data_IF_039723995886
#
_entry.id   IF_039723995886
#
_cell.length_a   1.000
_cell.length_b   1.000
_cell.length_c   1.000
_cell.angle_alpha   90.00
_cell.angle_beta   90.00
_cell.angle_gamma   90.00
#
_symmetry.space_group_name_H-M   'P 1'
#
loop_
_entity.id
_entity.type
_entity.pdbx_description
1 polymer ?
#
# COMPACT_ATOMS: atom_id res chain seq x y z
N UNK A 1 -14.56 -13.02 13.75
CA UNK A 1 -14.40 -14.05 12.68
C UNK A 1 -14.92 -14.27 11.79
N UNK A 2 -13.90 -13.62 10.39
CA UNK A 2 -14.25 -13.13 8.82
C UNK A 2 -14.36 -14.29 8.34
N UNK A 3 -15.17 -15.10 7.87
CA UNK A 3 -14.97 -16.49 6.72
C UNK A 3 -14.79 -15.42 5.62
N UNK A 4 -13.30 -16.29 5.54
CA UNK A 4 -12.32 -16.19 3.97
C UNK A 4 -13.69 -17.30 3.04
N UNK A 5 -14.20 -16.35 2.32
CA UNK A 5 -14.27 -17.02 1.20
C UNK A 5 -13.05 -17.26 0.04
N UNK A 6 -12.90 -18.98 0.64
CA UNK A 6 -11.77 -19.38 -0.52
C UNK A 6 -12.61 -19.35 -2.17
N UNK A 7 -12.29 -18.24 -2.64
CA UNK A 7 -12.73 -18.13 -4.53
C UNK A 7 -11.49 -18.91 -5.42
N UNK A 8 -11.90 -20.53 -5.45
CA UNK A 8 -11.29 -21.29 -6.04
C UNK A 8 -11.27 -20.94 -7.92
N UNK A 9 -10.53 -19.73 -7.44
CA UNK A 9 -9.87 -19.22 -9.23
C UNK A 9 -9.26 -21.19 -9.93
N UNK A 10 -10.10 -21.16 -10.99
CA UNK A 10 -9.84 -22.41 -11.66
C UNK A 10 -8.06 -21.96 -12.19
N UNK A 11 -7.09 -22.63 -12.32
CA UNK A 11 -5.72 -22.13 -13.03
C UNK A 11 -6.50 -21.82 -14.34
N UNK A 12 -5.77 -21.06 -14.59
CA UNK A 12 -6.30 -20.52 -16.24
C UNK A 12 -5.14 -20.81 -17.27
N UNK A 13 -5.10 -21.14 -18.90
CA UNK A 13 -3.59 -21.21 -18.89
C UNK A 13 -3.49 -20.03 -19.34
N UNK A 14 -2.45 -19.28 -18.77
CA UNK A 14 -1.29 -18.00 -19.90
C UNK A 14 -0.33 -18.60 -20.80
N UNK A 15 -1.23 -17.75 -22.23
CA UNK A 15 0.21 -17.79 -22.98
C UNK A 15 0.31 -19.32 -23.70
N UNK A 16 0.12 -20.26 -24.32
CA UNK A 16 0.88 -21.46 -24.73
C UNK A 16 0.33 -21.95 -25.90
N UNK A 17 0.13 -20.91 -26.76
CA UNK A 17 -0.78 -21.54 -28.35
C UNK A 17 0.04 -22.23 -29.10
N UNK A 18 1.56 -21.44 -28.79
CA UNK A 18 2.61 -21.51 -29.98
C UNK A 18 2.97 -23.34 -29.82
N UNK A 19 3.32 -23.59 -28.23
CA UNK A 19 4.32 -24.89 -27.89
C UNK A 19 3.26 -25.77 -27.97
N UNK A 20 1.41 -25.71 -27.34
CA UNK A 20 0.81 -26.37 -27.77
C UNK A 20 0.34 -26.94 -29.09
N UNK A 21 0.43 -25.74 -30.33
CA UNK A 21 0.33 -26.24 -31.25
C UNK A 21 1.08 -26.84 -32.33
N UNK A 22 2.35 -26.95 -31.80
CA UNK A 22 3.70 -27.19 -31.86
C UNK A 22 3.78 -29.19 -31.95
N UNK A 23 2.97 -29.27 -30.60
CA UNK A 23 3.13 -30.40 -29.85
C UNK A 23 1.52 -31.07 -30.78
N UNK A 24 0.15 -30.50 -31.29
CA UNK A 24 -0.50 -30.80 -31.70
C UNK A 24 0.29 -31.36 -33.35
N UNK A 25 0.40 -30.22 -34.41
CA UNK A 25 1.36 -30.29 -35.20
C UNK A 25 1.97 -31.73 -35.25
N UNK A 26 3.02 -31.61 -34.63
CA UNK A 26 4.12 -32.83 -34.38
C UNK A 26 3.29 -34.87 -34.18
N UNK A 27 2.56 -34.21 -33.82
CA UNK A 27 1.65 -35.43 -32.81
C UNK A 27 0.66 -35.70 -34.05
N UNK A 28 0.22 -34.74 -35.25
CA UNK A 28 -0.46 -35.59 -36.11
C UNK A 28 0.60 -35.83 -37.31
N UNK A 29 1.34 -35.78 -37.55
CA UNK A 29 2.69 -35.60 -38.53
C UNK A 29 3.01 -37.28 -38.19
N UNK A 30 3.59 -37.26 -37.05
CA UNK A 30 3.33 -38.63 -36.21
C UNK A 30 2.68 -40.06 -36.55
N UNK A 31 1.57 -39.13 -36.46
CA UNK A 31 0.49 -40.04 -36.57
C UNK A 31 0.36 -40.63 -38.37
N UNK A 32 0.48 -40.03 -39.00
CA UNK A 32 0.74 -39.83 -40.55
C UNK A 32 2.16 -40.68 -40.94
N UNK A 33 3.17 -41.00 -40.51
CA UNK A 33 4.15 -41.39 -40.56
C UNK A 33 3.96 -42.99 -40.04
N UNK A 34 3.35 -42.79 -38.64
CA UNK A 34 3.15 -44.49 -38.14
C UNK A 34 1.94 -44.80 -39.27
N UNK A 35 0.66 -44.47 -39.63
CA UNK A 35 0.30 -45.66 -40.35
C UNK A 35 0.50 -45.61 -42.09
N UNK A 36 1.47 -44.84 -42.72
CA UNK A 36 2.01 -45.13 -44.02
C UNK A 36 3.36 -46.38 -43.22
N UNK A 37 3.51 -46.44 -42.45
CA UNK A 37 4.71 -47.19 -42.18
C UNK A 37 4.10 -48.92 -41.93
N UNK A 38 2.93 -48.95 -41.51
CA UNK A 38 2.91 -50.03 -40.84
C UNK A 38 3.52 -50.79 -39.93
N UNK A 39 3.90 -50.34 -39.31
CA UNK A 39 5.06 -50.65 -38.66
C UNK A 39 4.52 -50.49 -36.91
N UNK A 40 3.79 -51.44 -36.44
CA UNK A 40 3.42 -51.71 -35.37
C UNK A 40 4.53 -50.96 -33.93
N UNK A 41 6.11 -50.93 -34.59
CA UNK A 41 7.03 -50.35 -33.53
C UNK A 41 7.21 -48.99 -33.60
N UNK A 42 6.78 -48.35 -34.56
CA UNK A 42 6.21 -46.71 -35.01
C UNK A 42 5.15 -46.36 -34.01
N UNK A 43 3.94 -47.02 -34.31
CA UNK A 43 2.84 -46.77 -33.67
C UNK A 43 3.05 -46.75 -31.50
N UNK A 44 3.81 -47.85 -31.27
CA UNK A 44 4.41 -47.58 -30.03
C UNK A 44 4.80 -46.53 -29.37
N UNK A 45 6.21 -45.85 -30.09
CA UNK A 45 6.83 -45.01 -29.53
C UNK A 45 6.24 -43.48 -30.09
N UNK A 46 5.13 -43.59 -30.99
CA UNK A 46 4.37 -42.64 -31.28
C UNK A 46 3.45 -42.28 -29.96
N UNK A 47 2.67 -43.24 -29.81
CA UNK A 47 1.67 -43.20 -28.16
C UNK A 47 2.35 -42.72 -27.14
N UNK A 48 3.93 -43.40 -26.50
CA UNK A 48 4.78 -42.83 -25.75
C UNK A 48 4.94 -41.12 -25.95
N UNK A 49 5.10 -41.01 -26.65
CA UNK A 49 5.29 -39.55 -27.08
C UNK A 49 4.19 -38.64 -27.13
N UNK A 50 3.15 -38.89 -27.32
CA UNK A 50 1.58 -38.68 -27.04
C UNK A 50 1.28 -38.69 -25.64
N UNK A 51 1.23 -39.78 -24.70
CA UNK A 51 1.43 -39.74 -23.08
C UNK A 51 2.59 -38.35 -22.92
N UNK A 52 3.47 -38.45 -23.08
CA UNK A 52 4.24 -37.24 -22.39
C UNK A 52 3.90 -36.23 -22.97
N UNK A 53 3.51 -36.07 -24.09
CA UNK A 53 2.87 -34.49 -23.84
C UNK A 53 1.95 -34.31 -23.25
N UNK A 54 0.69 -35.53 -22.99
CA UNK A 54 -0.88 -34.83 -22.74
C UNK A 54 -0.31 -34.68 -21.20
N UNK A 55 0.64 -35.54 -20.80
CA UNK A 55 1.30 -35.68 -18.92
C UNK A 55 1.79 -34.35 -19.08
N UNK A 56 2.99 -33.40 -20.11
CA UNK A 56 3.08 -31.95 -19.78
C UNK A 56 2.31 -31.24 -19.62
N UNK A 57 1.16 -31.45 -20.56
CA UNK A 57 0.44 -30.63 -20.48
C UNK A 57 -0.85 -30.71 -19.59
N UNK A 58 -0.91 -31.25 -18.85
CA UNK A 58 -2.04 -31.62 -17.95
C UNK A 58 -1.62 -31.85 -16.42
N UNK A 59 -0.21 -32.12 -16.50
CA UNK A 59 -0.13 -32.38 -14.85
C UNK A 59 0.49 -31.00 -14.34
N UNK A 60 0.92 -30.32 -15.12
CA UNK A 60 1.06 -28.45 -13.87
C UNK A 60 -0.42 -27.83 -14.20
N UNK A 61 -1.39 -28.50 -14.06
CA UNK A 61 -2.92 -28.37 -13.54
C UNK A 61 -2.76 -28.81 -12.30
N UNK A 62 -2.66 -29.92 -12.15
CA UNK A 62 -3.01 -30.77 -10.97
C UNK A 62 -2.46 -29.85 -10.13
N UNK A 63 -0.23 -29.45 -10.32
CA UNK A 63 0.82 -28.96 -9.44
C UNK A 63 0.15 -27.76 -9.10
N UNK A 64 0.18 -26.84 -9.62
CA UNK A 64 -0.62 -25.82 -9.45
C UNK A 64 -1.26 -25.10 -7.76
N UNK A 65 -2.42 -25.96 -8.11
CA UNK A 65 -3.09 -25.78 -6.88
C UNK A 65 -2.11 -25.76 -5.59
N UNK A 66 -1.21 -27.25 -5.67
CA UNK A 66 -0.59 -27.00 -4.21
C UNK A 66 0.52 -26.42 -4.04
N UNK A 67 1.01 -25.45 -4.75
CA UNK A 67 1.52 -24.28 -4.96
C UNK A 67 1.41 -23.35 -3.88
N UNK A 68 2.46 -23.07 -2.96
CA UNK A 68 2.00 -22.17 -1.83
C UNK A 68 3.34 -21.31 -1.30
N UNK A 69 3.42 -19.95 -1.27
CA UNK A 69 3.78 -18.96 -1.04
C UNK A 69 4.11 -18.75 0.61
N UNK A 70 5.18 -18.70 1.54
CA UNK A 70 5.38 -18.40 2.78
C UNK A 70 6.21 -17.21 2.36
N UNK A 71 5.33 -15.92 3.11
CA UNK A 71 6.69 -14.62 3.23
C UNK A 71 7.58 -14.96 4.74
N UNK A 72 8.83 -14.93 4.56
CA UNK A 72 9.89 -15.21 5.42
C UNK A 72 9.82 -13.94 6.36
N UNK A 73 10.20 -12.22 5.58
CA UNK A 73 10.79 -11.49 5.70
C UNK A 73 9.99 -10.74 5.13
N UNK A 74 9.57 -9.36 5.58
CA UNK A 74 8.46 -8.37 5.34
C UNK A 74 9.10 -6.94 6.17
N UNK A 75 9.41 -5.62 5.21
CA UNK A 75 9.21 -4.71 5.49
C UNK A 75 8.39 -4.32 6.26
N UNK A 76 8.58 -3.24 7.43
CA UNK A 76 7.28 -2.48 8.04
C UNK A 76 6.86 -1.51 7.66
N UNK A 77 7.75 -0.74 7.18
CA UNK A 77 7.28 0.57 6.22
C UNK A 77 7.35 0.71 4.61
N UNK A 78 6.31 1.12 4.11
CA UNK A 78 6.66 1.70 2.53
C UNK A 78 6.10 3.07 1.90
N UNK A 79 6.60 3.66 1.33
CA UNK A 79 6.25 4.67 0.67
C UNK A 79 4.97 4.23 -0.70
N UNK A 80 4.02 4.59 -1.13
CA UNK A 80 2.87 4.36 -1.94
C UNK A 80 3.70 4.72 -3.23
N UNK A 81 3.33 3.75 -4.04
CA UNK A 81 4.06 3.89 -5.52
C UNK A 81 5.37 3.42 -5.15
N UNK A 82 6.15 3.12 -4.62
CA UNK A 82 8.05 2.94 -3.81
C UNK A 82 7.97 1.32 -4.31
N UNK A 83 8.93 0.51 -4.74
CA UNK A 83 9.07 -0.78 -4.82
C UNK A 83 9.71 -0.96 -3.16
N UNK A 84 9.14 -2.58 -3.19
CA UNK A 84 8.99 -3.15 -1.80
C UNK A 84 9.54 -4.57 -1.99
N UNK A 85 10.04 -4.57 -1.67
CA UNK A 85 10.66 -6.27 -1.67
C UNK A 85 10.43 -7.20 -0.31
N UNK A 86 10.19 -8.48 -0.92
CA UNK A 86 8.98 -9.50 0.42
C UNK A 86 10.68 -10.28 0.10
N UNK A 87 10.81 -11.13 1.10
CA UNK A 87 11.72 -12.26 0.73
C UNK A 87 10.52 -14.02 0.89
N UNK A 88 10.46 -13.95 -0.13
CA UNK A 88 9.19 -15.60 -0.28
C UNK A 88 9.85 -16.79 -0.40
N UNK A 89 9.61 -18.17 -0.16
CA UNK A 89 9.77 -19.06 -0.26
C UNK A 89 8.79 -19.86 -0.51
N UNK A 90 9.05 -20.81 -1.79
CA UNK A 90 7.89 -22.23 -2.23
C UNK A 90 8.29 -23.14 -1.34
N UNK A 91 7.16 -23.95 -1.26
CA UNK A 91 6.74 -24.78 -0.48
C UNK A 91 7.25 -26.11 -1.22
N UNK A 92 7.33 -26.35 -2.51
CA UNK A 92 7.74 -27.32 -3.50
C UNK A 92 9.24 -27.32 -3.91
N UNK A 93 9.98 -28.15 -4.27
CA UNK A 93 10.94 -28.03 -5.16
C UNK A 93 10.71 -27.76 -6.51
N UNK A 94 9.53 -27.39 -6.89
CA UNK A 94 9.18 -27.03 -8.51
C UNK A 94 9.66 -25.23 -9.01
N UNK A 95 9.75 -25.51 -10.36
CA UNK A 95 10.21 -24.39 -10.73
C UNK A 95 8.74 -23.58 -11.07
N UNK A 96 8.64 -22.45 -10.79
CA UNK A 96 7.42 -21.47 -10.82
C UNK A 96 7.38 -19.90 -10.88
N UNK A 97 6.87 -19.34 -11.34
CA UNK A 97 7.02 -17.94 -11.52
C UNK A 97 6.03 -17.45 -10.87
N UNK A 98 6.69 -16.43 -10.14
CA UNK A 98 5.58 -15.30 -8.94
C UNK A 98 5.56 -13.98 -9.65
N UNK A 99 4.33 -13.50 -9.95
CA UNK A 99 4.00 -12.13 -10.10
C UNK A 99 3.00 -11.24 -9.21
N UNK A 100 3.56 -10.50 -8.63
CA UNK A 100 2.53 -9.40 -7.83
C UNK A 100 1.48 -8.17 -8.76
N UNK A 101 1.10 -7.52 -8.83
CA UNK A 101 0.22 -6.84 -8.92
C UNK A 101 1.07 -5.91 -9.51
N UNK A 102 1.39 -4.95 -10.63
CA UNK A 102 2.56 -4.12 -10.72
C UNK A 102 4.21 -4.52 -10.41
N UNK A 103 4.44 -6.14 -10.56
CA UNK A 103 5.88 -6.25 -9.97
C UNK A 103 5.97 -6.72 -11.20
N UNK A 104 7.57 -6.96 -11.18
CA UNK A 104 7.85 -7.74 -12.08
C UNK A 104 7.91 -9.46 -11.81
N UNK A 105 7.83 -9.96 -12.54
CA UNK A 105 7.48 -11.82 -12.77
C UNK A 105 9.09 -12.40 -12.41
N UNK A 106 9.03 -12.92 -11.17
CA UNK A 106 10.22 -13.92 -10.19
C UNK A 106 9.86 -15.29 -10.57
N UNK A 107 11.28 -15.47 -10.93
CA UNK A 107 11.79 -17.18 -10.73
C UNK A 107 11.59 -17.70 -9.77
N UNK A 108 11.17 -18.67 -9.02
CA UNK A 108 11.52 -19.47 -7.91
C UNK A 108 11.74 -20.83 -8.03
N UNK A 109 12.63 -21.25 -7.62
CA UNK A 109 13.24 -22.70 -7.42
C UNK A 109 13.34 -22.96 -6.12
N UNK A 110 12.55 -24.02 -6.31
CA UNK A 110 12.32 -24.48 -4.67
C UNK A 110 12.41 -24.05 -3.46
N UNK A 111 13.16 -24.55 -2.17
CA UNK A 111 12.98 -23.96 -0.96
C UNK A 111 14.16 -22.57 -0.94
N UNK A 112 14.83 -22.08 -2.20
CA UNK A 112 15.56 -20.97 -2.54
C UNK A 112 14.67 -19.58 -1.66
N UNK A 113 15.58 -19.12 -0.75
CA UNK A 113 14.59 -17.40 -0.77
C UNK A 113 14.27 -16.66 -2.08
N UNK A 114 13.81 -16.01 -2.46
CA UNK A 114 13.47 -15.25 -3.28
C UNK A 114 13.16 -13.84 -3.03
N UNK A 115 13.35 -13.07 -4.08
CA UNK A 115 12.95 -11.36 -3.57
C UNK A 115 11.73 -11.27 -4.43
N UNK A 116 10.33 -11.18 -4.16
CA UNK A 116 9.48 -10.87 -4.61
C UNK A 116 8.84 -9.19 -4.36
N UNK A 117 9.07 -8.78 -5.59
CA UNK A 117 9.04 -7.19 -5.55
C UNK A 117 7.14 -7.01 -5.63
N UNK A 118 7.33 -5.82 -5.22
CA UNK A 118 5.89 -5.00 -4.72
C UNK A 118 5.95 -3.85 -4.99
N UNK A 119 4.66 -3.19 -5.56
CA UNK A 119 4.65 -2.04 -5.65
C UNK A 119 3.03 -1.65 -5.25
N UNK A 120 3.30 -1.54 -3.54
CA UNK A 120 1.80 -0.85 -3.10
C UNK A 120 1.16 0.15 -4.14
N UNK A 121 -0.24 0.63 -4.70
CA UNK A 121 -0.08 1.62 -5.45
C UNK A 121 -0.72 2.60 -4.08
N UNK A 122 -1.22 2.27 -3.21
CA UNK A 122 -2.23 3.24 -2.44
C UNK A 122 -1.53 3.59 -0.49
N UNK A 123 -1.55 4.25 -0.48
CA UNK A 123 -1.39 4.14 1.12
C UNK A 123 -2.33 3.52 2.24
N UNK A 124 -2.14 2.42 3.09
CA UNK A 124 -2.82 2.00 3.83
C UNK A 124 -2.31 1.03 4.56
N UNK A 125 -2.43 0.06 5.66
CA UNK A 125 -2.12 -1.17 6.07
C UNK A 125 -2.55 -2.25 5.42
N UNK A 126 -1.56 -3.28 4.85
CA UNK A 126 -1.07 -4.23 4.17
C UNK A 126 -0.88 -5.35 5.11
N UNK A 127 -1.74 -6.35 5.08
CA UNK A 127 -1.85 -7.78 5.55
C UNK A 127 -1.70 -8.72 4.85
N UNK A 128 -1.68 -8.95 3.51
CA UNK A 128 -1.57 -9.85 2.85
C UNK A 128 -1.54 -9.26 1.18
N UNK A 129 -1.32 -9.52 0.64
CA UNK A 129 -0.83 -9.56 -1.05
C UNK A 129 -1.03 -10.33 -2.07
N UNK A 130 -2.13 -10.25 -3.20
CA UNK A 130 -2.15 -11.22 -4.15
C UNK A 130 -1.20 -11.50 -5.05
N UNK A 131 -0.89 -13.18 -5.39
CA UNK A 131 0.52 -13.04 -6.36
C UNK A 131 -0.45 -14.05 -7.21
N UNK A 132 0.31 -13.81 -8.20
CA UNK A 132 -0.19 -14.60 -9.13
C UNK A 132 1.28 -15.80 -9.05
N UNK A 133 0.66 -17.20 -9.17
CA UNK A 133 1.79 -18.39 -9.19
C UNK A 133 1.68 -19.14 -10.26
N UNK A 134 2.52 -19.06 -11.19
CA UNK A 134 2.46 -19.96 -12.60
C UNK A 134 3.36 -21.46 -12.41
N UNK A 135 3.38 -22.01 -13.15
CA UNK A 135 4.53 -23.10 -13.73
C UNK A 135 4.04 -24.06 -14.46
N UNK A 136 4.32 -24.38 -15.58
CA UNK A 136 4.60 -25.03 -16.53
C UNK A 136 5.86 -26.49 -16.42
N UNK A 137 6.00 -27.04 -15.31
CA UNK A 137 6.55 -27.86 -15.08
C UNK A 137 5.31 -29.32 -15.56
N UNK A 138 6.61 -30.23 -15.71
CA UNK A 138 7.38 -31.06 -15.54
C UNK A 138 7.96 -29.93 -16.99
N UNK A 139 7.40 -30.21 -18.15
CA UNK A 139 7.74 -30.46 -19.63
C UNK A 139 7.76 -28.66 -20.23
N UNK A 140 7.44 -27.76 -19.38
CA UNK A 140 7.17 -26.36 -19.80
C UNK A 140 6.39 -25.95 -21.43
N UNK A 141 5.25 -27.20 -21.35
CA UNK A 141 4.48 -27.08 -22.73
C UNK A 141 3.74 -26.15 -22.47
N UNK A 142 2.70 -26.09 -21.47
CA UNK A 142 1.78 -24.73 -21.05
C UNK A 142 1.94 -24.38 -19.40
N UNK A 143 1.60 -23.22 -19.77
CA UNK A 143 1.77 -22.76 -18.24
C UNK A 143 0.50 -22.32 -17.38
N UNK A 144 -0.12 -23.05 -16.42
CA UNK A 144 -0.50 -23.09 -15.78
C UNK A 144 -0.86 -21.84 -14.30
N UNK A 145 -1.30 -20.46 -13.80
CA UNK A 145 -1.05 -19.72 -13.51
C UNK A 145 -2.73 -19.95 -12.08
N UNK A 146 -2.27 -19.35 -10.93
CA UNK A 146 -3.58 -19.59 -9.99
C UNK A 146 -2.87 -18.21 -8.97
N UNK A 147 -3.72 -17.30 -8.49
CA UNK A 147 -3.60 -16.36 -7.92
C UNK A 147 -4.01 -16.94 -6.27
N UNK A 148 -2.80 -16.87 -5.79
CA UNK A 148 -2.84 -16.79 -4.37
C UNK A 148 -2.63 -15.88 -3.33
N UNK A 149 -3.10 -15.90 -2.36
CA UNK A 149 -2.81 -14.99 -1.06
C UNK A 149 -1.69 -15.41 -0.27
N UNK A 150 -0.78 -14.11 0.12
CA UNK A 150 0.26 -13.99 0.31
C UNK A 150 0.38 -13.52 2.17
N UNK A 151 0.00 -13.89 3.08
CA UNK A 151 0.21 -13.26 3.86
C UNK A 151 1.82 -13.03 4.73
N UNK A 152 1.86 -11.82 5.26
CA UNK A 152 2.94 -10.54 4.90
C UNK A 152 3.07 -11.33 6.56
N UNK A 153 4.27 -11.75 7.22
CA UNK A 153 5.15 -11.83 8.54
C UNK A 153 4.75 -10.85 9.54
N UNK A 154 4.37 -9.52 8.74
CA UNK A 154 4.11 -8.01 9.82
C UNK A 154 3.09 -7.40 8.82
N UNK A 155 2.16 -6.61 9.39
CA UNK A 155 1.32 -6.10 8.90
C UNK A 155 2.50 -4.82 7.84
N UNK A 156 2.27 -4.03 6.73
CA UNK A 156 3.17 -3.36 6.36
C UNK A 156 2.27 -1.91 6.14
N UNK A 157 3.00 -0.97 6.67
CA UNK A 157 2.46 0.71 6.65
C UNK A 157 3.03 1.14 5.66
N UNK A 158 1.85 1.73 4.54
CA UNK A 158 1.89 2.60 3.54
C UNK A 158 1.94 3.40 3.38
N UNK A 159 2.98 4.55 4.19
CA UNK A 159 2.55 5.84 4.32
C UNK A 159 2.44 6.39 2.79
N UNK A 160 1.56 7.71 2.83
CA UNK A 160 1.18 8.52 1.55
C UNK A 160 2.89 8.91 0.76
N UNK A 161 2.79 8.81 -0.39
CA UNK A 161 3.58 9.92 -1.01
C UNK A 161 3.49 11.36 -0.47
N UNK A 162 5.33 11.97 -0.10
CA UNK A 162 5.57 13.23 -0.05
C UNK A 162 4.96 14.82 -0.82
N UNK A 163 4.20 14.89 -1.09
CA UNK A 163 3.15 16.20 -1.95
C UNK A 163 4.23 17.81 -1.85
N UNK A 164 4.77 18.25 -2.73
CA UNK A 164 5.35 19.96 -2.34
C UNK A 164 4.42 20.85 -2.49
N UNK A 165 3.09 20.85 -2.34
CA UNK A 165 1.58 21.64 -1.79
C UNK A 165 1.52 21.78 -1.15
N UNK A 166 2.33 22.60 -0.11
CA UNK A 166 2.06 22.79 1.10
C UNK A 166 1.27 24.32 1.84
N UNK A 167 1.18 24.79 0.18
CA UNK A 167 0.10 26.09 -0.15
C UNK A 167 -1.63 25.96 0.29
N UNK A 168 -2.08 24.82 -0.56
CA UNK A 168 -3.57 24.56 -0.45
C UNK A 168 -3.93 23.93 1.50
N UNK A 169 -3.07 23.75 2.28
CA UNK A 169 -3.33 22.84 3.34
C UNK A 169 -3.25 24.28 4.76
N UNK A 170 -2.49 25.00 4.17
CA UNK A 170 -2.76 26.58 5.22
C UNK A 170 -3.34 26.86 4.64
N UNK A 171 -4.32 27.11 3.51
CA UNK A 171 -5.75 27.70 3.87
C UNK A 171 -7.06 26.72 4.54
N UNK A 172 -6.88 25.49 4.84
CA UNK A 172 -7.72 25.00 5.53
C UNK A 172 -6.93 24.91 6.97
N UNK A 173 -6.12 25.56 7.63
CA UNK A 173 -5.42 25.03 9.17
C UNK A 173 -5.55 26.89 9.73
N UNK A 174 -5.78 27.16 8.84
CA UNK A 174 -6.08 28.97 9.43
C UNK A 174 -8.05 28.73 9.93
N UNK A 175 -7.92 28.72 11.16
CA UNK A 175 -9.18 28.57 12.19
C UNK A 175 -10.75 29.88 11.21
N UNK A 176 -11.26 29.35 10.35
CA UNK A 176 -12.63 30.28 10.48
C UNK A 176 -13.47 30.82 11.87
N UNK A 177 -12.77 31.91 11.78
CA UNK A 177 -13.67 32.85 13.36
C UNK A 177 -15.02 32.13 13.69
N UNK A 178 -15.78 31.28 13.04
CA UNK A 178 -17.21 30.96 13.17
C UNK A 178 -17.70 29.74 13.67
N UNK A 179 -16.75 28.61 14.02
CA UNK A 179 -17.48 27.62 14.92
C UNK A 179 -16.30 26.75 15.48
N UNK A 180 -16.85 26.65 16.49
CA UNK A 180 -16.90 25.73 17.92
C UNK A 180 -15.46 24.86 17.92
N UNK A 181 -14.51 25.34 17.35
CA UNK A 181 -13.41 24.08 17.68
C UNK A 181 -12.61 24.14 19.09
N UNK A 182 -12.02 23.29 19.98
CA UNK A 182 -11.41 23.59 21.22
C UNK A 182 -10.15 25.00 20.87
N UNK A 183 -9.96 26.01 21.34
CA UNK A 183 -9.65 26.88 21.51
C UNK A 183 -8.16 26.32 21.85
N UNK A 184 -7.36 26.89 21.08
CA UNK A 184 -5.95 27.07 21.70
C UNK A 184 -6.24 28.07 22.46
N UNK A 185 -5.42 27.55 24.23
CA UNK A 185 -5.77 28.42 25.72
C UNK A 185 -4.25 29.38 25.47
N UNK A 186 -4.62 30.91 25.58
CA UNK A 186 -3.59 31.76 24.74
C UNK A 186 -2.96 31.66 26.39
N UNK A 187 -2.56 31.18 26.45
CA UNK A 187 -1.39 30.79 27.42
C UNK A 187 0.13 31.16 27.05
N UNK A 188 0.17 32.00 26.47
CA UNK A 188 1.49 32.77 25.84
C UNK A 188 1.67 33.97 27.16
N UNK A 189 3.12 33.80 27.26
CA UNK A 189 3.50 34.93 28.40
C UNK A 189 3.52 36.17 27.77
N UNK A 190 3.10 37.27 28.39
CA UNK A 190 2.49 38.48 27.82
C UNK A 190 3.72 39.25 27.54
N UNK A 191 4.30 39.32 26.27
CA UNK A 191 5.39 39.91 26.06
C UNK A 191 4.99 41.20 25.74
N UNK A 192 4.13 42.21 25.89
CA UNK A 192 3.59 43.80 26.10
C UNK A 192 2.39 44.04 25.94
N UNK A 193 2.14 45.38 26.01
CA UNK A 193 0.93 45.66 25.33
C UNK A 193 1.52 46.67 24.53
N UNK A 194 0.35 46.99 23.18
CA UNK A 194 0.37 47.42 21.96
C UNK A 194 -0.99 48.37 21.77
N UNK A 195 -1.03 49.68 21.26
CA UNK A 195 -1.99 50.13 20.82
C UNK A 195 -2.68 49.74 19.84
N UNK A 196 -3.94 49.74 19.90
CA UNK A 196 -5.28 48.89 19.16
C UNK A 196 -4.86 49.57 17.12
N UNK A 197 -4.75 48.21 16.39
CA UNK A 197 -5.01 48.33 14.65
C UNK A 197 -6.17 48.34 14.29
N UNK A 198 -6.47 48.70 12.89
CA UNK A 198 -7.61 48.59 12.91
C UNK A 198 -7.32 46.72 12.26
N UNK A 199 -8.41 46.11 12.60
CA UNK A 199 -8.03 44.41 12.16
C UNK A 199 -7.86 43.68 13.37
N UNK A 200 -7.00 43.83 14.22
CA UNK A 200 -7.11 43.44 15.90
C UNK A 200 -8.40 43.04 16.54
N UNK A 201 -8.36 42.02 16.55
CA UNK A 201 -9.58 41.07 17.81
C UNK A 201 -9.78 41.52 18.85
N UNK A 202 -10.96 42.58 19.02
CA UNK A 202 -11.63 42.73 20.62
C UNK A 202 -11.35 41.78 21.82
N UNK A 203 -11.16 40.38 21.46
CA UNK A 203 -11.00 39.60 23.02
C UNK A 203 -9.70 39.57 23.73
N UNK A 204 -8.58 40.47 22.67
CA UNK A 204 -7.05 40.54 22.93
C UNK A 204 -7.24 41.83 23.71
N UNK A 205 -7.76 42.21 23.69
CA UNK A 205 -7.60 44.10 24.42
C UNK A 205 -7.47 43.87 25.93
N UNK A 206 -6.06 44.15 26.53
CA UNK A 206 -6.42 44.45 27.61
C UNK A 206 -6.86 46.10 28.68
N UNK A 207 -8.33 45.47 28.91
CA UNK A 207 -8.79 46.65 29.57
C UNK A 207 -7.84 47.46 30.67
N UNK A 208 -6.97 46.60 31.42
CA UNK A 208 -6.36 47.38 32.77
C UNK A 208 -6.00 48.69 31.95
N UNK A 209 -4.78 48.01 30.80
CA UNK A 209 -3.95 48.63 30.52
C UNK A 209 -4.68 49.84 29.59
N UNK A 210 -5.98 49.57 28.74
CA UNK A 210 -6.28 50.85 28.29
C UNK A 210 -7.03 51.50 29.00
N UNK A 211 -7.53 51.77 30.09
CA UNK A 211 -8.32 52.27 31.29
C UNK A 211 -7.03 53.06 31.82
N UNK A 212 -5.65 52.60 31.83
CA UNK A 212 -4.70 53.62 32.28
C UNK A 212 -4.06 54.54 31.48
N UNK A 213 -4.26 53.96 29.76
CA UNK A 213 -3.67 55.30 28.78
C UNK A 213 -4.64 56.06 28.16
N UNK A 214 -6.25 55.10 28.44
CA UNK A 214 -6.91 56.47 27.49
C UNK A 214 -7.36 55.67 26.59
N UNK A 215 -6.22 54.55 25.80
CA UNK A 215 -6.53 54.40 24.07
C UNK A 215 -6.79 52.95 24.46
N UNK A 216 -7.07 52.23 23.40
CA UNK A 216 -7.42 50.61 23.12
C UNK A 216 -6.24 49.75 23.40
N UNK A 217 -5.60 49.28 24.26
CA UNK A 217 -4.21 48.34 23.80
C UNK A 217 -4.70 47.06 23.88
N UNK A 218 -4.18 46.35 22.87
CA UNK A 218 -3.98 44.80 22.72
C UNK A 218 -3.01 43.89 23.49
N UNK A 219 -2.80 42.98 24.38
CA UNK A 219 -2.36 42.23 24.64
C UNK A 219 -1.42 41.53 23.29
N UNK A 220 -0.52 41.61 23.69
CA UNK A 220 0.90 41.30 22.57
C UNK A 220 1.25 39.71 23.35
N UNK A 221 1.21 38.28 22.96
CA UNK A 221 1.53 36.97 23.17
C UNK A 221 2.76 36.80 22.46
N UNK A 222 3.63 36.34 22.98
CA UNK A 222 4.72 36.26 22.61
C UNK A 222 4.49 34.76 22.11
N UNK A 223 4.08 34.31 20.75
CA UNK A 223 3.91 32.94 20.59
C UNK A 223 5.31 32.01 20.76
N UNK A 224 5.36 31.21 21.47
CA UNK A 224 6.45 30.51 21.38
C UNK A 224 6.65 29.39 20.86
N UNK A 225 7.91 29.77 19.67
CA UNK A 225 8.00 29.28 18.87
C UNK A 225 8.06 27.72 19.05
N UNK A 226 7.84 27.12 20.33
CA UNK A 226 7.67 25.74 21.05
C UNK A 226 5.99 24.90 21.42
N UNK A 227 5.57 26.20 20.96
CA UNK A 227 3.96 25.72 20.90
C UNK A 227 3.70 24.58 19.74
N UNK A 228 3.51 23.46 19.78
CA UNK A 228 2.88 21.77 18.99
C UNK A 228 1.72 22.58 17.54
N UNK A 229 2.03 22.14 17.22
CA UNK A 229 1.31 22.49 15.55
C UNK A 229 0.23 21.26 15.60
N UNK A 230 -1.23 21.32 15.60
CA UNK A 230 -2.19 20.41 15.38
C UNK A 230 -1.92 20.26 14.29
N UNK A 231 -2.21 19.64 13.51
CA UNK A 231 -2.81 19.44 12.31
C UNK A 231 -3.96 18.41 12.47
N UNK A 232 -4.75 18.34 11.45
CA UNK A 232 -6.11 17.73 11.78
C UNK A 232 -6.25 17.20 10.65
N UNK A 233 -6.29 16.06 10.57
CA UNK A 233 -6.80 15.19 9.20
C UNK A 233 -8.03 14.35 9.17
N UNK A 234 -8.58 14.67 8.20
CA UNK A 234 -9.65 14.22 7.59
C UNK A 234 -9.86 14.17 6.26
N UNK A 235 -10.26 12.32 6.31
CA UNK A 235 -10.24 11.78 5.16
C UNK A 235 -11.64 11.69 4.63
N UNK A 236 -12.06 12.21 3.65
CA UNK A 236 -13.23 11.67 2.72
C UNK A 236 -13.40 9.98 2.42
N UNK A 237 -14.59 9.56 1.81
CA UNK A 237 -14.88 8.52 1.60
C UNK A 237 -13.98 7.98 0.39
N UNK A 238 -14.14 9.18 -0.64
CA UNK A 238 -13.23 8.90 -2.16
C UNK A 238 -12.09 8.86 -2.06
N UNK A 239 -11.75 7.17 -2.27
CA UNK A 239 -10.15 7.17 -2.02
C UNK A 239 -9.24 8.11 -2.83
N UNK A 240 -9.31 8.59 -3.86
CA UNK A 240 -8.87 9.27 -4.63
C UNK A 240 -8.10 10.49 -4.20
N UNK A 241 -9.35 11.40 -3.73
CA UNK A 241 -9.33 12.70 -2.69
C UNK A 241 -8.72 12.28 -0.98
N UNK A 242 -9.14 11.01 -0.95
CA UNK A 242 -8.16 10.79 0.76
C UNK A 242 -6.95 10.59 0.93
N UNK A 243 -6.41 10.15 -0.57
CA UNK A 243 -5.20 9.90 -0.85
C UNK A 243 -4.74 11.06 -0.73
N UNK A 244 -5.13 11.80 -1.72
CA UNK A 244 -4.34 13.30 -2.23
C UNK A 244 -4.39 14.41 -0.66
N UNK A 245 -4.97 14.29 -0.36
CA UNK A 245 -5.23 14.77 1.22
C UNK A 245 -4.21 14.44 2.56
N UNK A 246 -3.88 13.15 2.13
CA UNK A 246 -2.89 12.69 2.99
C UNK A 246 -1.88 12.29 2.63
N UNK A 247 -1.26 12.91 1.17
CA UNK A 247 -0.11 13.58 0.50
C UNK A 247 0.28 15.13 0.90
N UNK A 248 -0.78 16.01 1.02
CA UNK A 248 -0.90 16.90 1.14
C UNK A 248 -0.01 17.04 2.90
N UNK A 249 -1.25 16.26 3.43
CA UNK A 249 -0.85 16.08 5.35
C UNK A 249 0.79 15.63 5.40
N UNK A 250 0.80 14.78 4.87
CA UNK A 250 2.58 14.08 4.86
C UNK A 250 3.59 15.55 4.29
N UNK A 251 3.38 15.96 3.14
CA UNK A 251 4.16 17.39 3.18
C UNK A 251 4.34 18.08 4.30
N UNK A 252 3.27 18.69 4.82
CA UNK A 252 3.27 19.74 5.44
C UNK A 252 3.50 18.76 6.86
N UNK A 253 3.57 17.87 7.20
CA UNK A 253 3.88 17.45 8.39
C UNK A 253 5.95 17.56 8.01
N UNK A 254 6.70 16.99 7.19
CA UNK A 254 8.02 16.72 6.61
C UNK A 254 8.81 18.02 7.07
N UNK A 255 7.76 19.17 6.76
CA UNK A 255 8.37 20.41 6.06
C UNK A 255 8.17 20.83 7.87
N UNK A 256 7.08 20.97 8.70
CA UNK A 256 7.48 21.45 9.36
C UNK A 256 8.51 20.73 11.06
N UNK A 257 8.62 19.06 10.64
CA UNK A 257 9.37 18.33 11.34
C UNK A 257 10.87 19.08 11.02
N UNK A 258 11.35 19.41 10.03
CA UNK A 258 12.16 19.68 9.33
C UNK A 258 12.30 21.05 9.92
N UNK A 259 11.67 21.72 10.27
CA UNK A 259 11.66 23.00 10.80
C UNK A 259 11.73 23.04 12.32
N UNK A 260 12.17 21.79 12.89
CA UNK A 260 12.48 21.53 14.05
C UNK A 260 11.18 21.73 14.87
N UNK A 261 9.66 22.14 14.81
CA UNK A 261 8.79 22.23 15.52
C UNK A 261 7.67 20.90 15.78
N UNK A 262 7.36 21.05 16.74
CA UNK A 262 6.71 19.60 17.66
C UNK A 262 5.27 19.83 17.03
N UNK A 263 4.61 18.78 16.22
CA UNK A 263 3.73 18.35 15.46
C UNK A 263 2.81 17.58 16.54
N UNK A 264 1.19 17.86 16.40
CA UNK A 264 0.42 16.93 17.42
C UNK A 264 -0.43 16.82 16.07
N UNK A 265 -0.76 15.20 15.67
CA UNK A 265 -1.80 14.92 14.77
C UNK A 265 -2.70 14.38 15.22
N UNK A 266 -4.06 14.86 14.33
CA UNK A 266 -5.20 14.10 14.99
C UNK A 266 -5.72 13.41 13.54
N UNK A 267 -6.02 12.44 13.78
CA UNK A 267 -6.64 11.52 12.52
C UNK A 267 -8.03 10.57 12.68
N UNK A 268 -8.34 9.78 12.11
CA UNK A 268 -9.78 9.18 12.55
C UNK A 268 -8.77 8.03 11.89
N UNK A 269 -9.11 7.01 13.07
CA UNK A 269 -8.65 5.36 12.89
C UNK A 269 -9.71 4.36 12.74
N UNK A 270 -9.66 3.12 13.17
CA UNK A 270 -10.63 2.49 12.81
C UNK A 270 -11.48 2.17 14.21
N UNK A 271 -10.70 2.49 15.12
CA UNK A 271 -11.02 2.27 16.31
C UNK A 271 -11.63 3.95 17.23
N UNK A 272 -11.65 4.94 16.45
CA UNK A 272 -12.12 6.10 16.51
C UNK A 272 -10.82 7.11 16.49
N UNK A 273 -11.30 8.12 16.73
CA UNK A 273 -10.21 9.64 16.74
C UNK A 273 -9.03 9.57 17.81
N UNK A 274 -8.08 9.95 16.96
CA UNK A 274 -6.93 9.46 17.92
C UNK A 274 -6.19 10.58 17.55
N UNK A 275 -5.53 11.23 18.77
CA UNK A 275 -4.76 12.61 18.69
C UNK A 275 -3.35 11.87 19.25
N UNK A 276 -2.04 12.15 18.76
CA UNK A 276 -0.68 12.50 19.21
C UNK A 276 0.13 12.74 18.87
N UNK A 277 1.50 12.97 19.74
CA UNK A 277 2.36 13.59 18.77
C UNK A 277 3.25 13.01 17.92
N UNK A 278 3.69 13.71 16.95
CA UNK A 278 4.32 12.96 15.83
C UNK A 278 6.10 13.57 16.18
N UNK A 279 7.01 12.25 16.39
CA UNK A 279 8.41 12.86 16.26
C UNK A 279 8.74 12.72 15.27
N UNK A 280 8.98 11.98 13.98
CA UNK A 280 9.36 11.45 12.98
C UNK A 280 8.35 11.17 11.88
N UNK A 281 9.19 11.09 10.44
CA UNK A 281 8.38 11.13 9.31
C UNK A 281 7.75 10.04 9.20
N UNK A 282 8.31 8.60 9.97
CA UNK A 282 7.92 7.05 9.84
C UNK A 282 6.75 6.99 10.72
N UNK A 283 6.73 7.76 12.10
CA UNK A 283 5.50 7.60 13.25
C UNK A 283 4.61 8.44 12.17
N UNK A 284 4.60 9.62 11.69
CA UNK A 284 3.40 10.27 10.96
C UNK A 284 2.94 8.99 9.76
N UNK A 285 3.83 8.64 8.88
CA UNK A 285 3.52 7.45 7.80
C UNK A 285 2.63 6.48 8.36
N UNK A 286 3.20 5.90 9.02
CA UNK A 286 2.32 4.85 9.84
C UNK A 286 0.63 5.02 10.15
N UNK A 287 0.69 6.49 10.93
CA UNK A 287 -0.95 7.24 11.27
C UNK A 287 -1.00 7.63 10.52
N UNK A 288 -1.07 7.89 9.17
CA UNK A 288 -1.28 8.38 8.26
C UNK A 288 -1.69 7.01 7.37
N UNK A 289 -1.14 6.10 7.18
CA UNK A 289 -1.63 4.61 6.58
C UNK A 289 -3.01 4.11 7.64
N UNK A 290 -2.81 4.02 8.53
CA UNK A 290 -3.97 3.73 9.57
C UNK A 290 -5.50 4.38 9.29
N UNK A 291 -5.46 5.87 9.03
CA UNK A 291 -6.21 6.61 9.11
C UNK A 291 -7.56 6.28 8.22
N UNK A 292 -8.36 6.20 8.29
CA UNK A 292 -9.80 6.35 7.74
C UNK A 292 -10.79 7.33 7.13
N UNK A 293 -11.46 6.94 5.99
CA UNK A 293 -12.37 8.13 6.94
C UNK A 293 -13.53 8.08 7.50
N UNK A 294 -13.84 9.61 7.77
CA UNK A 294 -14.13 9.71 9.66
C UNK A 294 -15.74 9.04 9.63
N UNK A 295 -16.23 8.85 8.50
CA UNK A 295 -17.72 8.08 8.54
C UNK A 295 -17.78 6.50 9.07
N UNK A 296 -16.06 5.67 8.67
CA UNK A 296 -16.06 4.71 8.76
C UNK A 296 -15.64 4.39 10.00
N UNK A 297 -15.47 5.18 11.14
CA UNK A 297 -15.05 5.28 12.47
C UNK A 297 -15.94 4.36 13.18
N UNK A 298 -15.66 3.49 13.92
CA UNK A 298 -16.74 2.34 14.96
C UNK A 298 -16.43 2.82 16.08
#
# INVERSE_FOLDING_TARGET
>A
MASTRRIRHLALPERAFGPVAGSVVLLLVWAGVAHASGSGWVQTVGAAVAGLLLLGLVAPGFAAPGLTLICQSSPTDAIAGSVVELDVIGNRSMRCTARSVGGTPLLLAGKIPAHLVIVPPRRGVVSAVTVRVATAAPLGLLWWSRDRVLELTRPLYVAPQTRDQGAALRQTLTPDEGQGTPRPTLTGDLRGVRPYQHGDGRRRVHWGASAHTGNLMIRESESRQDDPICLIVDLPRDLDAADRIAEDAMGEIVMQLNAGRRIVLETTESTGRVVAPVADRVSAGRRLARSVASSDAR
#
